data_IF_594301615598
#
_entry.id   IF_594301615598
#
_cell.length_a   1.000
_cell.length_b   1.000
_cell.length_c   1.000
_cell.angle_alpha   90.00
_cell.angle_beta   90.00
_cell.angle_gamma   90.00
#
_symmetry.space_group_name_H-M   'P 1'
#
loop_
_entity.id
_entity.type
_entity.pdbx_description
1 polymer ?
#
# COMPACT_ATOMS: atom_id res chain seq x y z
N UNK A 1 13.60 17.52 8.53
CA UNK A 1 12.40 17.15 8.43
C UNK A 1 12.58 15.70 8.04
N UNK A 2 11.73 15.02 8.96
CA UNK A 2 11.79 13.31 8.44
C UNK A 2 11.46 13.17 7.33
N UNK A 3 12.39 12.46 6.11
CA UNK A 3 11.82 12.09 4.96
C UNK A 3 10.70 10.93 5.41
N UNK A 4 9.34 11.24 4.28
CA UNK A 4 8.26 10.10 4.75
C UNK A 4 9.15 9.08 3.91
N UNK A 5 8.77 8.00 4.42
CA UNK A 5 8.58 6.51 3.98
C UNK A 5 8.75 6.13 2.49
N UNK A 6 7.43 7.13 2.14
CA UNK A 6 7.03 7.13 0.90
C UNK A 6 7.49 7.86 -0.44
N UNK A 7 8.90 8.50 0.16
CA UNK A 7 9.97 9.45 -0.60
C UNK A 7 11.23 8.71 -0.71
N UNK A 8 10.91 7.51 -1.16
CA UNK A 8 12.03 6.33 -1.48
C UNK A 8 11.71 6.45 -2.47
N UNK A 9 13.88 6.03 -3.26
CA UNK A 9 13.82 5.92 -4.45
C UNK A 9 13.01 4.63 -5.03
N UNK A 10 13.22 3.79 -4.17
CA UNK A 10 11.91 2.46 -4.24
C UNK A 10 10.71 2.79 -4.35
N UNK A 11 10.22 3.33 -3.15
CA UNK A 11 8.81 3.64 -4.17
C UNK A 11 8.45 4.41 -5.33
N UNK A 12 9.17 5.47 -5.92
CA UNK A 12 9.31 5.46 -7.01
C UNK A 12 9.53 4.86 -7.93
N UNK A 13 10.37 4.06 -7.99
CA UNK A 13 10.48 2.97 -8.91
C UNK A 13 9.45 1.32 -9.25
N UNK A 14 8.79 1.29 -7.87
CA UNK A 14 8.10 0.66 -7.96
C UNK A 14 6.58 1.10 -8.79
N UNK A 15 6.24 2.85 -8.45
CA UNK A 15 5.27 3.28 -8.95
C UNK A 15 5.29 3.21 -10.52
N UNK A 16 6.34 3.49 -11.17
CA UNK A 16 6.53 3.65 -12.58
C UNK A 16 6.71 2.13 -13.36
N UNK A 17 7.04 1.25 -12.45
CA UNK A 17 7.39 -0.40 -12.97
C UNK A 17 5.80 -0.24 -13.30
N UNK A 18 5.05 -0.44 -12.21
CA UNK A 18 3.12 -0.86 -12.53
C UNK A 18 2.63 -0.02 -12.82
N UNK A 19 2.95 1.56 -13.13
CA UNK A 19 1.93 2.57 -13.77
C UNK A 19 1.49 1.93 -15.25
N UNK A 20 2.39 1.34 -16.45
CA UNK A 20 2.00 0.66 -17.96
C UNK A 20 1.21 -0.19 -17.79
N UNK A 21 1.11 -1.11 -16.93
CA UNK A 21 0.60 -2.38 -16.21
C UNK A 21 -1.03 -1.79 -15.78
N UNK A 22 -1.25 -0.61 -15.12
CA UNK A 22 -2.39 -0.61 -14.71
C UNK A 22 -2.88 0.39 -15.66
N UNK A 23 -2.40 1.06 -16.65
CA UNK A 23 -3.16 1.75 -17.61
C UNK A 23 -3.31 0.78 -18.37
N UNK A 24 -2.96 -0.41 -18.89
CA UNK A 24 -3.32 -1.39 -19.96
C UNK A 24 -4.51 -1.93 -19.52
N UNK A 25 -4.73 -1.68 -18.40
CA UNK A 25 -6.33 -2.34 -17.57
C UNK A 25 -6.31 -3.64 -17.09
N UNK A 26 -5.06 -4.33 -16.92
CA UNK A 26 -5.04 -5.66 -16.90
C UNK A 26 -4.11 -6.04 -15.46
N UNK A 27 -4.72 -4.89 -14.34
CA UNK A 27 -4.07 -5.25 -12.94
C UNK A 27 -5.56 -5.54 -11.84
N UNK A 28 -5.35 -6.22 -11.15
CA UNK A 28 -6.27 -6.26 -9.70
C UNK A 28 -5.27 -5.98 -8.51
N UNK A 29 -6.54 -5.32 -7.66
CA UNK A 29 -6.31 -5.08 -6.38
C UNK A 29 -5.55 -6.22 -5.59
N UNK A 30 -4.48 -6.00 -5.32
CA UNK A 30 -3.53 -7.19 -4.80
C UNK A 30 -4.11 -7.17 -2.86
N UNK A 31 -4.89 -6.21 -2.52
CA UNK A 31 -5.03 -6.02 -1.00
C UNK A 31 -5.67 -7.71 -0.88
N UNK A 32 -5.51 -8.16 0.44
CA UNK A 32 -5.97 -9.62 0.74
C UNK A 32 -7.64 -9.55 0.86
N UNK A 33 -8.27 -8.31 1.22
CA UNK A 33 -10.03 -8.18 0.98
C UNK A 33 -9.77 -6.78 0.03
N UNK A 34 -10.61 -7.22 -0.96
CA UNK A 34 -11.33 -5.87 -1.85
C UNK A 34 -12.29 -5.78 -1.17
N UNK A 35 -12.35 -4.11 -1.22
CA UNK A 35 -13.78 -3.25 -1.03
C UNK A 35 -14.54 -2.53 -2.11
N UNK A 36 -14.01 -2.76 -3.22
CA UNK A 36 -14.76 -2.36 -4.51
C UNK A 36 -15.42 -3.62 -4.83
N UNK A 37 -16.32 -3.44 -6.01
CA UNK A 37 -17.14 -4.13 -6.46
C UNK A 37 -16.41 -5.15 -7.26
N UNK A 38 -15.44 -4.92 -7.56
CA UNK A 38 -14.46 -5.67 -8.67
C UNK A 38 -13.49 -5.49 -8.51
N UNK A 39 -12.56 -6.06 -8.48
CA UNK A 39 -11.08 -6.25 -8.29
C UNK A 39 -10.18 -5.54 -8.76
N UNK A 40 -10.45 -5.38 -10.26
CA UNK A 40 -10.01 -5.11 -11.74
C UNK A 40 -9.47 -3.55 -11.16
N UNK A 41 -8.31 -2.84 -11.64
CA UNK A 41 -7.84 -1.72 -11.37
C UNK A 41 -8.08 -0.86 -12.80
N UNK A 42 -9.38 -0.37 -12.84
CA UNK A 42 -9.17 0.23 -14.61
C UNK A 42 -8.22 1.51 -15.04
N UNK A 43 -7.87 1.59 -15.68
CA UNK A 43 -7.37 2.80 -16.63
C UNK A 43 -7.80 4.02 -15.75
N UNK A 44 -6.74 5.04 -15.74
CA UNK A 44 -7.09 6.34 -15.18
C UNK A 44 -7.88 5.98 -13.31
N UNK A 45 -7.85 5.05 -12.88
CA UNK A 45 -8.28 5.06 -11.75
C UNK A 45 -6.97 5.37 -10.59
N UNK A 46 -7.22 6.12 -9.24
CA UNK A 46 -6.51 6.27 -8.17
C UNK A 46 -5.85 4.76 -8.08
N UNK A 47 -5.04 4.54 -7.75
CA UNK A 47 -4.32 3.16 -6.83
C UNK A 47 -3.17 3.77 -6.17
N UNK A 48 -2.52 2.68 -5.35
CA UNK A 48 -1.89 2.80 -4.36
C UNK A 48 -1.18 1.60 -4.49
N UNK A 49 -0.35 1.46 -3.89
CA UNK A 49 1.24 0.38 -3.79
C UNK A 49 1.01 -0.29 -2.48
N UNK A 50 0.74 -1.44 -2.34
CA UNK A 50 -0.01 -2.25 -0.91
C UNK A 50 1.48 -2.64 -0.77
N UNK A 51 1.48 -2.89 0.87
CA UNK A 51 2.69 -3.35 1.40
C UNK A 51 2.65 -4.87 1.87
N UNK A 52 3.66 -5.28 2.23
CA UNK A 52 3.78 -6.80 2.91
C UNK A 52 4.24 -6.75 4.22
N UNK A 53 2.86 -6.29 4.72
CA UNK A 53 3.56 -5.95 6.75
C UNK A 53 4.36 -6.56 7.34
N UNK A 54 4.75 -7.86 7.01
CA UNK A 54 5.85 -8.92 7.54
C UNK A 54 7.39 -8.54 7.48
N UNK A 55 7.38 -8.12 6.02
CA UNK A 55 8.43 -6.76 5.96
C UNK A 55 8.78 -5.31 5.99
N UNK A 56 7.40 -4.99 5.93
CA UNK A 56 7.37 -3.51 6.12
C UNK A 56 7.20 -3.37 7.63
N UNK A 57 8.01 -3.02 8.37
CA UNK A 57 7.62 -2.87 9.83
C UNK A 57 7.88 -1.38 10.38
N UNK A 58 6.95 -0.58 10.51
CA UNK A 58 6.58 0.37 10.92
C UNK A 58 7.35 0.87 12.50
N UNK A 59 8.07 1.81 13.02
CA UNK A 59 8.49 3.26 12.37
C UNK A 59 9.73 3.15 11.10
N UNK A 60 10.64 1.99 11.69
CA UNK A 60 11.98 1.59 10.16
C UNK A 60 11.04 1.13 9.35
N UNK A 61 10.00 1.54 8.27
CA UNK A 61 10.16 1.32 7.08
C UNK A 61 10.88 1.75 5.77
N UNK A 62 12.10 0.79 6.16
CA UNK A 62 12.94 0.53 4.94
C UNK A 62 11.60 -0.40 3.65
N UNK A 63 11.03 0.07 3.27
CA UNK A 63 10.93 -0.44 2.35
C UNK A 63 11.58 -1.04 0.80
N UNK A 64 12.13 -2.01 1.10
CA UNK A 64 12.88 -2.45 -0.46
C UNK A 64 11.79 -2.64 -1.35
N UNK A 65 12.14 -3.36 -2.21
CA UNK A 65 11.90 -3.82 -3.86
C UNK A 65 10.74 -4.89 -3.26
N UNK A 66 11.14 -6.12 -2.33
CA UNK A 66 10.56 -7.51 -1.53
C UNK A 66 9.33 -6.77 -0.69
N UNK A 67 9.22 -5.23 -0.40
CA UNK A 67 8.03 -5.11 0.55
C UNK A 67 6.70 -5.18 -0.17
N UNK A 68 6.56 -4.61 -1.47
CA UNK A 68 5.36 -3.94 -2.25
C UNK A 68 4.77 -5.45 -2.70
N UNK A 69 3.34 -5.34 -2.68
CA UNK A 69 2.90 -6.71 -3.33
C UNK A 69 2.16 -6.18 -4.34
N UNK A 70 1.80 -5.19 -5.13
CA UNK A 70 1.36 -4.48 -5.72
C UNK A 70 0.72 -3.73 -5.98
N UNK A 71 0.05 -2.98 -7.44
CA UNK A 71 -1.04 -2.19 -7.02
C UNK A 71 -2.49 -2.36 -5.99
N UNK A 72 -2.98 -1.78 -5.60
CA UNK A 72 -4.32 -1.77 -4.87
C UNK A 72 -5.26 -0.20 -4.75
N UNK A 73 -6.66 -0.73 -5.05
CA UNK A 73 -7.36 0.41 -4.68
C UNK A 73 -6.93 1.38 -3.67
N UNK A 74 -6.96 2.26 -3.91
CA UNK A 74 -6.78 3.16 -3.03
C UNK A 74 -7.72 3.72 -1.75
N UNK A 75 -9.00 3.10 -1.91
CA UNK A 75 -9.86 2.55 -0.61
C UNK A 75 -9.13 1.26 0.28
N UNK A 76 -8.37 0.06 -0.39
CA UNK A 76 -8.45 -0.81 0.09
C UNK A 76 -7.22 -0.83 0.83
N UNK A 77 -6.24 -0.24 0.17
CA UNK A 77 -4.65 -0.31 0.80
C UNK A 77 -4.84 1.21 2.09
N UNK A 78 -6.24 2.25 2.07
CA UNK A 78 -6.11 3.03 2.95
C UNK A 78 -7.00 2.47 4.49
N UNK A 79 -7.59 1.55 4.16
CA UNK A 79 -8.60 0.80 4.90
C UNK A 79 -6.88 -0.26 5.88
N UNK A 80 -7.09 -1.27 5.24
CA UNK A 80 -5.43 -2.17 5.78
C UNK A 80 -4.63 -1.30 6.57
N UNK A 81 -4.23 0.08 6.14
CA UNK A 81 -3.34 0.64 6.96
C UNK A 81 -4.07 1.19 7.86
N UNK A 82 -5.15 1.99 7.97
CA UNK A 82 -6.07 2.35 9.26
C UNK A 82 -6.08 0.85 9.95
N UNK A 83 -6.78 -0.20 9.73
CA UNK A 83 -6.54 -1.56 10.54
C UNK A 83 -5.26 -1.70 11.47
N UNK A 84 -4.35 -1.31 10.52
CA UNK A 84 -2.94 -2.35 11.14
C UNK A 84 -2.20 -1.00 11.90
N UNK A 85 -2.53 0.35 11.31
CA UNK A 85 -2.01 1.54 11.94
C UNK A 85 -2.37 1.84 13.45
N UNK A 86 -3.61 1.27 13.18
CA UNK A 86 -4.99 1.80 14.96
C UNK A 86 -4.03 0.33 16.01
N UNK A 87 -3.62 -0.64 15.69
CA UNK A 87 -3.06 -1.25 16.35
C UNK A 87 -2.01 -0.89 16.99
N UNK A 88 -0.97 -0.11 16.83
CA UNK A 88 -0.02 0.04 17.12
C UNK A 88 -0.09 1.45 18.19
N UNK A 89 -2.15 1.44 18.37
CA UNK A 89 -2.15 2.42 19.77
C UNK A 89 -3.17 2.05 20.48
N UNK A 90 -2.77 0.64 21.10
CA UNK A 90 -3.68 0.68 22.41
C UNK A 90 -2.85 0.82 23.64
N UNK A 91 -2.93 2.68 23.83
CA UNK A 91 -2.56 3.19 24.91
C UNK A 91 -3.44 2.54 25.94
N UNK A 92 -2.77 1.87 27.26
CA UNK A 92 -3.18 0.79 28.31
C UNK A 92 -3.25 2.35 29.08
N UNK A 93 -4.95 2.65 29.14
CA UNK A 93 -5.35 3.34 30.31
C UNK A 93 -5.44 2.39 31.34
N UNK A 94 -4.27 2.23 32.23
CA UNK A 94 -4.15 1.77 33.77
C UNK A 94 -4.94 2.49 34.20
N UNK A 95 -6.53 1.84 34.71
CA UNK A 95 -7.38 2.83 35.35
C UNK A 95 -6.22 2.49 36.72
#
# INVERSE_FOLDING_TARGET
MARSVYDTAFHRAQRKAWAPIVEAGDTECTELRCLMPDRTINPGTPWQLAHDRRVCIWPRHHCTSDCYLGPAHQRCNTSEGATHGNTGGVKRWRL
#
